data_IF_408888497508
#
_entry.id   IF_408888497508
#
_cell.length_a   1.000
_cell.length_b   1.000
_cell.length_c   1.000
_cell.angle_alpha   90.00
_cell.angle_beta   90.00
_cell.angle_gamma   90.00
#
_symmetry.space_group_name_H-M   'P 1'
#
loop_
_entity.id
_entity.type
_entity.pdbx_description
1 polymer ?
#
# COMPACT_ATOMS: atom_id res chain seq x y z
N UNK A 1 17.59 3.80 2.26
CA UNK A 1 16.70 4.94 2.24
C UNK A 1 15.48 4.17 3.21
N UNK A 2 15.10 5.10 3.79
CA UNK A 2 13.57 4.50 4.73
C UNK A 2 12.50 4.46 3.95
N UNK A 3 11.51 3.52 3.48
CA UNK A 3 10.40 3.22 2.95
C UNK A 3 9.26 3.30 4.34
N UNK A 4 8.25 3.96 4.10
CA UNK A 4 7.09 3.87 5.19
C UNK A 4 6.19 3.34 3.87
N UNK A 5 4.68 2.72 4.92
CA UNK A 5 3.82 2.30 4.19
C UNK A 5 2.81 3.36 4.59
N UNK A 6 1.60 3.47 3.97
CA UNK A 6 -0.01 4.37 3.77
C UNK A 6 -0.46 3.32 3.62
N UNK A 7 -1.66 3.82 4.31
CA UNK A 7 -2.96 2.86 3.72
C UNK A 7 -4.23 4.17 3.44
N UNK A 8 -4.56 4.13 2.14
CA UNK A 8 -5.20 5.19 1.25
C UNK A 8 -6.48 4.60 1.05
N UNK A 9 -7.81 5.12 2.41
CA UNK A 9 -9.29 4.72 1.75
C UNK A 9 -9.79 5.62 0.38
N UNK A 10 -10.45 4.82 -0.22
CA UNK A 10 -11.50 5.09 -1.16
C UNK A 10 -12.58 4.42 -1.30
N UNK A 11 -13.56 5.10 -2.04
CA UNK A 11 -14.78 4.86 -2.24
C UNK A 11 -14.69 3.60 -3.69
N UNK A 12 -15.34 2.25 -3.16
CA UNK A 12 -15.49 1.38 -4.43
C UNK A 12 -16.57 1.68 -5.04
N UNK A 13 -16.84 0.96 -6.51
CA UNK A 13 -17.52 1.20 -7.68
C UNK A 13 -18.90 1.00 -6.78
N UNK A 14 -19.39 2.34 -7.59
CA UNK A 14 -20.64 2.47 -7.54
C UNK A 14 -21.87 0.92 -8.37
N UNK A 15 -22.59 0.96 -7.09
CA UNK A 15 -24.04 -0.19 -7.64
C UNK A 15 -25.27 0.49 -7.53
N UNK A 16 -25.71 0.25 -8.34
CA UNK A 16 -27.07 0.95 -8.55
C UNK A 16 -28.08 1.14 -7.30
N UNK A 17 -27.93 1.91 -6.41
CA UNK A 17 -29.20 1.78 -5.33
C UNK A 17 -28.26 1.87 -3.75
N UNK A 18 -26.84 1.31 -4.20
CA UNK A 18 -26.30 0.93 -2.22
C UNK A 18 -25.21 2.38 -2.57
N UNK A 19 -24.73 2.93 -1.33
CA UNK A 19 -23.98 3.63 -1.27
C UNK A 19 -22.60 2.48 -1.39
N UNK A 20 -21.25 2.87 -2.11
CA UNK A 20 -20.27 2.64 -2.49
C UNK A 20 -19.34 2.23 -1.16
N UNK A 21 -19.06 1.10 -0.65
CA UNK A 21 -18.28 0.57 0.50
C UNK A 21 -16.45 0.82 0.09
N UNK A 22 -16.19 1.13 1.17
CA UNK A 22 -14.59 1.93 1.09
C UNK A 22 -14.29 0.83 0.83
N UNK A 23 -12.94 0.87 0.34
CA UNK A 23 -12.18 0.21 -0.79
C UNK A 23 -10.57 0.56 0.63
N UNK A 24 -9.56 -0.07 0.46
CA UNK A 24 -8.46 0.31 0.81
C UNK A 24 -7.21 0.03 0.45
N UNK A 25 -6.40 0.77 -0.14
CA UNK A 25 -5.28 0.09 -0.36
C UNK A 25 -3.52 0.60 0.00
N UNK A 26 -3.17 -0.23 -0.16
CA UNK A 26 -1.53 -0.30 0.81
C UNK A 26 -0.97 0.48 -0.70
N UNK A 27 -0.18 1.80 -0.23
CA UNK A 27 0.87 2.59 -0.77
C UNK A 27 2.38 2.80 0.04
N UNK A 28 3.30 2.40 -0.72
CA UNK A 28 5.04 2.71 -0.19
C UNK A 28 5.43 4.14 -0.78
N UNK A 29 5.82 4.81 0.51
CA UNK A 29 6.55 6.23 0.04
C UNK A 29 8.18 6.22 0.92
N UNK A 30 9.08 7.44 0.13
CA UNK A 30 10.30 7.68 0.95
C UNK A 30 9.79 8.19 2.40
N UNK A 31 10.31 7.88 3.29
CA UNK A 31 10.49 8.62 4.28
C UNK A 31 10.43 10.45 4.46
N UNK A 32 11.89 10.10 3.63
CA UNK A 32 12.14 11.41 3.16
C UNK A 32 11.85 11.97 2.32
N UNK A 33 11.11 11.98 1.42
CA UNK A 33 10.13 12.51 0.60
C UNK A 33 8.79 13.42 0.82
N UNK A 34 9.10 14.48 1.49
CA UNK A 34 8.27 15.87 1.70
C UNK A 34 6.99 15.46 0.59
N UNK A 35 7.07 15.04 -0.56
CA UNK A 35 5.57 15.21 -1.27
C UNK A 35 5.09 13.84 -1.07
N UNK A 36 5.90 12.81 -0.40
CA UNK A 36 5.04 11.17 -0.24
C UNK A 36 4.30 10.70 -1.40
N UNK A 37 5.50 10.93 -2.49
CA UNK A 37 5.23 9.92 -3.80
C UNK A 37 5.38 8.83 -3.41
N UNK A 38 4.54 7.87 -4.34
CA UNK A 38 3.90 7.29 -4.52
C UNK A 38 4.90 5.93 -5.10
N UNK A 39 5.67 5.41 -4.33
CA UNK A 39 6.74 4.65 -5.23
C UNK A 39 6.35 2.96 -5.54
N UNK A 40 5.43 2.82 -5.07
CA UNK A 40 4.80 1.21 -5.29
C UNK A 40 3.19 1.47 -4.41
N UNK A 41 2.04 0.80 -4.92
CA UNK A 41 0.93 0.81 -4.86
C UNK A 41 0.44 -0.57 -5.05
N UNK A 42 -0.21 -1.22 -4.20
CA UNK A 42 -1.37 -2.61 -4.03
C UNK A 42 -2.39 -2.34 -5.46
N UNK A 43 -1.97 -3.15 -6.26
CA UNK A 43 -3.35 -3.22 -7.64
C UNK A 43 -4.62 -3.37 -6.79
N UNK A 44 -4.62 -4.64 -5.49
CA UNK A 44 -5.92 -4.91 -5.19
C UNK A 44 -6.68 -3.98 -4.37
N UNK A 45 -8.13 -3.98 -4.52
CA UNK A 45 -8.80 -3.29 -3.60
C UNK A 45 -9.35 -4.28 -2.38
N UNK A 46 -9.00 -4.00 -1.13
CA UNK A 46 -8.98 -4.70 0.01
C UNK A 46 -10.21 -4.18 0.55
N UNK A 47 -11.39 -4.57 1.47
CA UNK A 47 -12.48 -4.17 2.25
C UNK A 47 -12.16 -4.48 3.64
N UNK A 48 -11.03 -4.42 4.11
CA UNK A 48 -10.12 -3.72 5.17
C UNK A 48 -9.06 -3.57 5.27
N UNK A 49 -8.49 -2.06 6.47
CA UNK A 49 -7.30 -1.74 6.74
C UNK A 49 -6.45 -2.75 7.08
N UNK A 50 -6.71 -3.54 7.81
CA UNK A 50 -5.50 -4.68 7.89
C UNK A 50 -4.94 -5.31 6.70
N UNK A 51 -6.33 -5.95 5.84
CA UNK A 51 -5.81 -6.20 4.93
C UNK A 51 -4.46 -6.11 4.19
N UNK A 52 -5.22 -4.57 3.79
CA UNK A 52 -4.38 -3.81 3.14
C UNK A 52 -2.77 -3.11 3.82
N UNK A 53 -2.65 -3.27 4.81
CA UNK A 53 -1.69 -3.43 6.00
C UNK A 53 -0.91 -4.23 5.71
N UNK A 54 -1.05 -5.86 5.90
CA UNK A 54 -0.21 -7.02 5.69
C UNK A 54 -0.26 -7.18 4.38
N UNK A 55 -0.77 -6.91 3.17
CA UNK A 55 -0.30 -6.39 1.35
C UNK A 55 0.92 -5.91 1.33
N UNK A 56 1.01 -4.87 2.31
CA UNK A 56 1.60 -3.39 1.92
C UNK A 56 3.24 -3.99 2.76
N UNK A 57 3.28 -4.62 3.79
CA UNK A 57 4.30 -5.58 4.90
C UNK A 57 4.36 -6.41 4.09
N UNK A 58 4.30 -7.30 3.77
CA UNK A 58 4.45 -8.32 2.59
C UNK A 58 5.73 -7.54 1.97
N UNK A 59 5.11 -6.90 0.80
CA UNK A 59 5.76 -6.33 -0.45
C UNK A 59 6.93 -5.57 0.68
N UNK A 60 6.80 -4.91 1.49
CA UNK A 60 8.46 -4.64 2.30
C UNK A 60 9.09 -5.21 2.65
N UNK A 61 8.65 -6.41 2.95
CA UNK A 61 9.76 -7.25 3.35
C UNK A 61 10.43 -7.71 2.41
N UNK A 62 9.58 -8.48 1.43
CA UNK A 62 10.22 -8.83 0.04
C UNK A 62 11.22 -7.58 -0.05
N UNK A 63 10.98 -6.30 -0.60
CA UNK A 63 12.14 -5.38 -0.56
C UNK A 63 13.68 -5.40 0.11
N UNK A 64 13.11 -5.74 1.26
CA UNK A 64 14.00 -5.71 2.44
C UNK A 64 14.98 -7.14 1.99
N UNK A 65 14.76 -7.86 2.04
CA UNK A 65 15.15 -9.29 1.77
C UNK A 65 15.95 -9.10 0.16
N UNK A 66 15.23 -8.43 -0.80
CA UNK A 66 16.18 -8.20 -2.06
C UNK A 66 17.83 -7.45 -1.92
N UNK A 67 17.40 -6.06 -1.35
CA UNK A 67 18.60 -5.31 -0.90
C UNK A 67 19.59 -5.93 0.15
N UNK A 68 18.94 -6.93 0.54
CA UNK A 68 19.86 -7.93 1.19
C UNK A 68 20.71 -8.55 0.33
N UNK A 69 20.06 -9.33 -0.53
CA UNK A 69 20.97 -10.14 -1.37
C UNK A 69 21.81 -9.54 -2.48
N UNK A 70 21.46 -8.54 -2.92
CA UNK A 70 22.50 -7.50 -3.53
C UNK A 70 24.07 -7.22 -3.15
N UNK A 71 24.04 -7.55 -1.62
CA UNK A 71 25.19 -7.11 -0.99
C UNK A 71 25.80 -7.67 -0.54
N UNK A 72 26.13 -9.23 -0.82
CA UNK A 72 26.60 -10.20 -1.04
C UNK A 72 27.65 -10.62 -1.81
#
# INVERSE_FOLDING_TARGET
>A
MALKLRIMASRGPVRRGVPPALIYRAEVYEDSDRFRECKWGCSHNHESVENAFNCGMSWLNDQIDESAAESA
#
